data_IF_540806086835
#
_entry.id   IF_540806086835
#
_cell.length_a   1.000
_cell.length_b   1.000
_cell.length_c   1.000
_cell.angle_alpha   90.00
_cell.angle_beta   90.00
_cell.angle_gamma   90.00
#
_symmetry.space_group_name_H-M   'P 1'
#
loop_
_entity.id
_entity.type
_entity.pdbx_description
1 polymer ?
#
# COMPACT_ATOMS: atom_id res chain seq x y z
N UNK A 1 11.90 -25.05 3.31
CA UNK A 1 11.23 -24.21 4.38
C UNK A 1 10.18 -24.28 4.30
N UNK A 2 9.26 -25.31 3.52
CA UNK A 2 8.52 -25.42 4.23
C UNK A 2 7.37 -26.35 5.13
N UNK A 3 6.57 -25.91 5.98
CA UNK A 3 6.44 -26.58 7.23
C UNK A 3 7.17 -25.60 8.13
N UNK A 4 8.43 -24.89 7.75
CA UNK A 4 8.71 -23.93 8.72
C UNK A 4 8.42 -22.66 9.47
N UNK A 5 8.51 -21.99 10.65
CA UNK A 5 7.78 -20.84 10.83
C UNK A 5 8.27 -19.94 9.81
N UNK A 6 7.86 -18.64 9.25
CA UNK A 6 9.28 -17.95 8.72
C UNK A 6 8.37 -16.58 8.55
N UNK A 7 9.37 -15.37 8.55
CA UNK A 7 8.57 -13.97 8.66
C UNK A 7 9.98 -13.28 7.56
N UNK A 8 9.25 -12.21 7.21
CA UNK A 8 9.46 -11.24 6.47
C UNK A 8 9.68 -9.71 6.53
N UNK A 9 10.86 -9.20 6.69
CA UNK A 9 11.06 -7.86 7.55
C UNK A 9 10.85 -6.33 6.46
N UNK A 10 10.66 -5.46 6.84
CA UNK A 10 10.49 -4.62 6.52
C UNK A 10 12.11 -4.24 5.32
N UNK A 11 11.66 -2.82 4.44
CA UNK A 11 12.79 -2.83 3.52
C UNK A 11 14.22 -2.23 4.13
N UNK A 12 13.84 -1.88 6.10
CA UNK A 12 15.09 -1.61 6.59
C UNK A 12 15.32 -2.56 7.90
N UNK A 13 14.80 -3.76 7.66
CA UNK A 13 14.62 -5.15 8.26
C UNK A 13 14.29 -4.50 9.58
N UNK A 14 13.36 -3.31 10.04
CA UNK A 14 12.75 -2.99 11.25
C UNK A 14 11.60 -3.44 11.58
N UNK A 15 10.84 -4.09 11.07
CA UNK A 15 9.11 -4.57 11.16
C UNK A 15 8.78 -5.92 10.13
N UNK A 16 8.11 -6.55 10.84
CA UNK A 16 7.54 -8.00 10.01
C UNK A 16 6.41 -7.83 9.21
N UNK A 17 6.65 -7.80 7.93
CA UNK A 17 5.39 -7.39 6.84
C UNK A 17 5.22 -8.68 5.88
N UNK A 18 5.45 -9.81 6.93
CA UNK A 18 5.02 -11.04 6.14
C UNK A 18 5.47 -11.84 7.33
N UNK A 19 4.49 -12.71 7.11
CA UNK A 19 4.65 -14.35 7.97
C UNK A 19 3.72 -15.39 7.52
N UNK A 20 4.73 -16.21 7.63
CA UNK A 20 3.76 -17.45 7.35
C UNK A 20 2.81 -18.45 8.58
N UNK A 21 2.24 -19.46 7.83
CA UNK A 21 0.83 -19.54 8.84
C UNK A 21 1.54 -20.03 10.23
N UNK A 22 2.59 -20.77 10.01
CA UNK A 22 3.29 -21.71 11.47
C UNK A 22 3.68 -20.05 12.40
N UNK A 23 4.26 -19.24 11.72
CA UNK A 23 4.77 -18.18 12.33
C UNK A 23 3.64 -17.16 12.95
N UNK A 24 2.46 -17.16 12.33
CA UNK A 24 1.53 -16.81 13.12
C UNK A 24 0.70 -17.23 14.21
N UNK A 25 1.11 -18.94 14.03
CA UNK A 25 0.55 -19.94 15.18
C UNK A 25 1.08 -19.03 16.53
N UNK A 26 2.49 -19.00 16.19
CA UNK A 26 3.62 -18.55 17.31
C UNK A 26 3.25 -17.17 18.03
N UNK A 27 1.76 -16.36 17.79
CA UNK A 27 1.85 -15.15 18.34
C UNK A 27 2.38 -14.14 17.54
N UNK A 28 3.26 -14.04 16.62
CA UNK A 28 3.86 -13.01 16.24
C UNK A 28 2.96 -12.42 15.28
N UNK A 29 3.34 -10.93 15.00
CA UNK A 29 2.16 -9.77 14.93
C UNK A 29 2.41 -9.31 13.33
N UNK A 30 1.61 -8.96 12.76
CA UNK A 30 2.06 -7.91 11.50
C UNK A 30 2.12 -6.39 11.77
N UNK A 31 3.33 -6.12 10.73
CA UNK A 31 3.71 -4.64 12.02
C UNK A 31 4.57 -5.00 12.41
N UNK A 32 4.80 -5.70 13.78
CA UNK A 32 5.71 -6.09 14.34
C UNK A 32 7.13 -5.39 14.48
N UNK A 33 7.43 -4.48 15.42
CA UNK A 33 9.35 -4.29 15.48
C UNK A 33 9.52 -5.61 15.14
N UNK A 34 10.54 -6.04 14.98
CA UNK A 34 11.59 -7.12 14.94
C UNK A 34 12.17 -7.22 16.45
N UNK A 35 12.65 -6.68 16.75
CA UNK A 35 13.05 -6.14 18.13
C UNK A 35 12.53 -6.58 19.42
N UNK A 36 11.01 -6.57 19.10
CA UNK A 36 10.52 -7.23 20.14
C UNK A 36 9.77 -8.60 19.67
N UNK A 37 9.60 -8.89 18.31
CA UNK A 37 9.45 -10.56 18.57
C UNK A 37 10.48 -11.08 18.82
N UNK A 38 11.87 -10.70 18.88
CA UNK A 38 13.05 -11.42 18.69
C UNK A 38 13.46 -12.85 19.46
N UNK A 39 13.04 -12.66 20.51
CA UNK A 39 13.09 -13.87 21.44
C UNK A 39 12.06 -14.97 20.92
N UNK A 40 10.55 -14.21 20.49
CA UNK A 40 10.20 -15.35 19.68
C UNK A 40 10.31 -16.38 18.68
N UNK A 41 11.23 -15.26 17.92
CA UNK A 41 11.93 -15.75 17.25
C UNK A 41 13.28 -16.93 17.21
N UNK A 42 13.72 -16.70 17.72
CA UNK A 42 15.36 -17.34 18.90
C UNK A 42 14.68 -18.65 19.14
N UNK A 43 14.10 -18.48 19.86
CA UNK A 43 13.07 -19.49 20.83
C UNK A 43 12.69 -20.63 20.02
N UNK A 44 11.41 -20.70 18.23
CA UNK A 44 11.34 -21.22 18.12
C UNK A 44 11.95 -21.82 16.19
N UNK A 45 13.51 -20.75 16.44
CA UNK A 45 13.58 -21.23 15.01
C UNK A 45 13.00 -20.87 14.03
N UNK A 46 12.35 -19.45 13.87
CA UNK A 46 11.66 -18.67 12.74
C UNK A 46 12.91 -17.87 12.27
N UNK A 47 12.41 -18.76 10.41
CA UNK A 47 13.54 -18.36 9.18
C UNK A 47 12.69 -16.38 9.30
N UNK A 48 14.02 -16.25 9.09
CA UNK A 48 13.85 -14.48 8.96
C UNK A 48 14.64 -14.33 7.58
N UNK A 49 13.91 -13.50 6.91
CA UNK A 49 14.04 -13.09 5.46
C UNK A 49 13.92 -11.55 5.52
N UNK A 50 15.17 -10.80 5.03
CA UNK A 50 14.54 -9.67 4.14
C UNK A 50 13.71 -9.38 2.57
N UNK A 51 12.78 -7.95 2.75
CA UNK A 51 12.28 -7.64 1.74
C UNK A 51 13.00 -7.93 0.43
N UNK A 52 12.56 -8.72 -0.72
CA UNK A 52 13.36 -8.62 -2.05
C UNK A 52 12.37 -7.86 -3.05
N UNK A 53 11.97 -6.65 -3.02
CA UNK A 53 11.08 -5.76 -4.43
C UNK A 53 11.44 -6.05 -5.70
N UNK A 54 12.33 -6.57 -5.90
CA UNK A 54 12.93 -6.48 -7.53
C UNK A 54 11.88 -8.17 -7.93
N UNK A 55 12.28 -9.15 -6.42
CA UNK A 55 11.62 -10.34 -6.95
C UNK A 55 10.33 -10.09 -7.05
N UNK A 56 9.59 -9.38 -5.86
CA UNK A 56 8.58 -9.15 -5.99
C UNK A 56 7.50 -9.07 -6.78
N UNK A 57 8.14 -7.36 -7.57
CA UNK A 57 8.05 -6.68 -8.67
C UNK A 57 7.56 -7.83 -10.03
N UNK A 58 8.57 -8.70 -10.03
CA UNK A 58 9.05 -9.81 -11.22
C UNK A 58 7.99 -10.95 -11.12
N UNK A 59 7.39 -11.32 -9.83
CA UNK A 59 6.43 -12.56 -9.43
C UNK A 59 5.02 -11.52 -9.73
N UNK A 60 4.73 -10.26 -9.90
CA UNK A 60 3.55 -9.34 -9.94
C UNK A 60 3.50 -9.31 -11.23
N UNK A 61 4.34 -9.13 -11.89
CA UNK A 61 4.15 -8.72 -13.40
C UNK A 61 4.06 -9.85 -14.13
N UNK A 62 4.36 -10.98 -13.58
CA UNK A 62 4.04 -12.64 -14.39
C UNK A 62 2.36 -12.62 -13.92
N UNK A 63 2.20 -12.62 -12.78
CA UNK A 63 0.69 -12.93 -12.18
C UNK A 63 -0.20 -12.17 -13.16
N UNK A 64 0.03 -10.56 -13.00
CA UNK A 64 -0.65 -9.55 -13.85
C UNK A 64 -0.55 -10.49 -15.57
N UNK A 65 0.22 -10.56 -15.97
CA UNK A 65 0.26 -10.89 -17.09
C UNK A 65 -0.67 -12.17 -17.81
N UNK A 66 -0.51 -13.12 -16.77
CA UNK A 66 -1.84 -14.30 -16.64
C UNK A 66 -3.18 -13.85 -16.72
N UNK A 67 -3.31 -12.95 -16.02
CA UNK A 67 -4.53 -12.40 -15.50
C UNK A 67 -5.28 -11.98 -16.60
N UNK A 68 -4.29 -10.99 -17.26
CA UNK A 68 -4.66 -10.34 -18.40
C UNK A 68 -4.62 -11.30 -19.64
N UNK A 69 -4.61 -12.73 -19.84
CA UNK A 69 -4.90 -13.71 -20.95
C UNK A 69 -6.43 -14.19 -20.83
N UNK A 70 -7.10 -13.86 -19.42
CA UNK A 70 -8.62 -14.16 -19.36
C UNK A 70 -9.59 -12.49 -19.69
N UNK A 71 -8.91 -11.34 -19.36
CA UNK A 71 -9.64 -10.16 -19.68
C UNK A 71 -8.40 -9.13 -20.05
N UNK A 72 -8.71 -8.40 -20.73
CA UNK A 72 -7.58 -6.94 -20.75
C UNK A 72 -8.27 -5.87 -19.90
N UNK A 73 -9.23 -6.01 -19.16
CA UNK A 73 -10.03 -5.33 -18.34
C UNK A 73 -9.71 -5.73 -17.15
N UNK A 74 -8.77 -4.85 -16.87
CA UNK A 74 -7.92 -5.14 -15.65
C UNK A 74 -6.95 -3.66 -15.10
N UNK A 75 -7.66 -3.71 -13.81
CA UNK A 75 -7.15 -2.09 -12.64
C UNK A 75 -6.15 -3.20 -11.68
N UNK A 76 -3.90 -3.40 -11.97
CA UNK A 76 -3.19 -3.31 -11.12
C UNK A 76 -3.30 -2.43 -9.90
N UNK A 77 -4.48 -2.85 -8.98
CA UNK A 77 -4.74 -2.28 -7.65
C UNK A 77 -3.14 -1.97 -6.98
N UNK A 78 -2.32 -3.03 -6.30
CA UNK A 78 -1.52 -2.54 -5.86
C UNK A 78 -0.46 -3.89 -6.28
N UNK A 79 0.81 -4.32 -5.83
CA UNK A 79 1.91 -5.15 -6.35
C UNK A 79 1.45 -6.90 -6.13
N UNK A 80 0.33 -7.32 -5.30
CA UNK A 80 -0.49 -8.06 -4.93
C UNK A 80 -1.89 -8.50 -5.48
N UNK A 81 -3.03 -7.38 -5.94
CA UNK A 81 -3.95 -7.62 -5.72
C UNK A 81 -3.96 -6.47 -7.17
N UNK A 82 -4.97 -7.07 -7.81
CA UNK A 82 -6.12 -6.62 -8.89
C UNK A 82 -7.15 -6.75 -9.12
N UNK A 83 -8.08 -6.01 -9.94
CA UNK A 83 -9.50 -6.24 -9.87
C UNK A 83 -9.28 -6.55 -11.63
N UNK A 84 -10.63 -7.24 -11.73
CA UNK A 84 -10.76 -7.54 -13.50
C UNK A 84 -12.22 -7.32 -13.34
N UNK A 85 -12.70 -7.41 -14.55
CA UNK A 85 -14.14 -7.34 -15.25
C UNK A 85 -14.55 -8.74 -15.74
N UNK A 86 -15.77 -8.96 -15.53
CA UNK A 86 -15.75 -10.54 -15.23
C UNK A 86 -17.55 -9.99 -16.20
N UNK A 87 -18.11 -9.00 -16.73
CA UNK A 87 -19.11 -9.18 -16.98
C UNK A 87 -19.48 -9.64 -18.34
N UNK A 88 -18.25 -10.36 -19.21
CA UNK A 88 -18.61 -10.72 -20.52
C UNK A 88 -18.52 -12.41 -20.28
N UNK A 89 -18.93 -13.17 -18.89
CA UNK A 89 -19.31 -14.43 -18.69
C UNK A 89 -20.57 -14.59 -18.01
N UNK A 90 -21.64 -15.17 -17.96
CA UNK A 90 -22.98 -15.41 -17.55
C UNK A 90 -22.54 -15.53 -16.09
N UNK A 91 -23.45 -15.12 -15.11
CA UNK A 91 -23.92 -15.64 -13.81
C UNK A 91 -23.31 -17.02 -12.75
N UNK A 92 -23.74 -17.96 -13.82
CA UNK A 92 -23.38 -19.18 -13.75
C UNK A 92 -22.12 -19.87 -14.03
N UNK A 93 -21.16 -18.79 -14.91
CA UNK A 93 -19.97 -19.08 -15.31
C UNK A 93 -18.87 -18.60 -14.25
N UNK A 94 -19.22 -17.45 -13.84
CA UNK A 94 -18.17 -16.81 -13.40
C UNK A 94 -17.05 -17.14 -12.04
N UNK A 95 -18.21 -18.16 -11.10
CA UNK A 95 -17.27 -18.87 -10.04
C UNK A 95 -16.44 -19.88 -10.62
N UNK A 96 -16.88 -20.45 -12.09
CA UNK A 96 -15.55 -21.46 -12.87
C UNK A 96 -14.59 -20.72 -13.41
N UNK A 97 -14.95 -19.78 -13.75
CA UNK A 97 -13.59 -19.22 -14.67
C UNK A 97 -12.88 -18.54 -13.36
N UNK A 98 -13.27 -18.25 -11.82
CA UNK A 98 -12.70 -17.84 -10.72
C UNK A 98 -11.43 -19.22 -10.51
N UNK A 99 -11.98 -19.94 -10.57
CA UNK A 99 -11.66 -21.22 -10.70
C UNK A 99 -9.95 -21.50 -11.52
N UNK A 100 -10.29 -22.08 -12.60
CA UNK A 100 -9.33 -21.29 -13.87
C UNK A 100 -8.04 -20.63 -14.05
N UNK A 101 -8.89 -19.05 -13.33
CA UNK A 101 -7.52 -18.22 -13.47
C UNK A 101 -7.20 -18.62 -12.09
N UNK A 102 -7.48 -19.14 -10.64
CA UNK A 102 -6.42 -19.06 -9.55
C UNK A 102 -5.65 -20.31 -10.17
N UNK A 103 -6.22 -21.60 -10.63
CA UNK A 103 -5.37 -22.97 -11.20
C UNK A 103 -4.58 -22.28 -12.23
N UNK A 104 -4.41 -21.47 -13.21
CA UNK A 104 -3.54 -21.11 -14.30
C UNK A 104 -2.71 -19.91 -13.78
N UNK A 105 -3.27 -19.31 -12.85
CA UNK A 105 -1.73 -18.39 -11.93
C UNK A 105 -1.25 -19.22 -10.85
N UNK A 106 -1.65 -20.03 -10.80
CA UNK A 106 -0.71 -21.07 -9.60
C UNK A 106 0.40 -22.23 -10.24
N UNK A 107 -0.46 -22.32 -11.86
CA UNK A 107 0.90 -23.55 -12.57
C UNK A 107 1.47 -22.76 -12.93
N UNK A 108 1.37 -21.35 -13.20
CA UNK A 108 1.82 -20.90 -14.21
C UNK A 108 3.12 -20.27 -13.41
N UNK A 109 3.11 -18.95 -12.48
CA UNK A 109 3.86 -18.48 -11.33
C UNK A 109 4.28 -19.24 -10.06
N UNK A 110 3.21 -20.46 -9.66
CA UNK A 110 3.82 -20.77 -8.20
C UNK A 110 3.17 -20.01 -7.14
N UNK A 111 2.23 -19.11 -7.73
CA UNK A 111 2.12 -18.04 -6.31
C UNK A 111 0.28 -18.43 -6.13
N UNK A 112 0.10 -18.89 -4.98
CA UNK A 112 -1.41 -19.02 -4.76
C UNK A 112 -2.35 -18.00 -4.69
N UNK A 113 -3.44 -17.80 -4.94
CA UNK A 113 -4.30 -16.21 -5.01
C UNK A 113 -5.41 -17.01 -4.27
N UNK A 114 -6.32 -16.18 -4.01
CA UNK A 114 -7.63 -15.66 -3.93
C UNK A 114 -8.81 -15.15 -4.34
N UNK A 115 -9.77 -15.13 -5.06
CA UNK A 115 -10.28 -14.83 -5.87
C UNK A 115 -11.75 -14.30 -5.08
N UNK A 116 -12.27 -13.18 -5.25
CA UNK A 116 -13.49 -12.78 -4.81
C UNK A 116 -14.68 -12.15 -6.18
N UNK A 117 -15.70 -12.89 -6.17
CA UNK A 117 -16.55 -12.00 -7.41
C UNK A 117 -17.77 -11.56 -7.13
N UNK A 118 -18.16 -10.21 -7.39
CA UNK A 118 -19.27 -9.48 -7.01
C UNK A 118 -19.50 -8.69 -7.79
N UNK A 119 -20.71 -7.87 -7.79
CA UNK A 119 -21.42 -7.17 -8.75
C UNK A 119 -20.57 -5.34 -8.56
N UNK A 120 -20.03 -5.38 -7.19
CA UNK A 120 -18.92 -4.04 -7.15
C UNK A 120 -17.44 -4.12 -6.78
N UNK A 121 -16.69 -3.61 -6.65
CA UNK A 121 -15.68 -3.77 -6.18
C UNK A 121 -15.10 -4.00 -4.96
N UNK A 122 -16.13 -3.18 -3.86
CA UNK A 122 -16.56 -3.72 -2.36
C UNK A 122 -16.62 -5.08 -1.91
N UNK A 123 -18.14 -5.35 -2.81
CA UNK A 123 -18.18 -6.49 -2.90
C UNK A 123 -17.18 -7.78 -2.60
N UNK A 124 -16.27 -7.14 -4.04
CA UNK A 124 -15.86 -8.85 -4.32
C UNK A 124 -14.44 -8.54 -3.16
N UNK A 125 -13.95 -7.55 -2.72
CA UNK A 125 -13.14 -7.68 -1.61
C UNK A 125 -13.71 -8.22 -0.28
N UNK A 126 -15.29 -7.94 -0.50
CA UNK A 126 -15.69 -9.11 0.99
C UNK A 126 -15.77 -10.69 0.87
N UNK A 127 -15.60 -10.69 -0.52
CA UNK A 127 -16.08 -11.96 -1.08
C UNK A 127 -14.57 -12.78 -0.93
N UNK A 128 -13.54 -11.51 -1.47
CA UNK A 128 -11.79 -12.24 -1.30
C UNK A 128 -11.77 -12.67 0.11
N UNK A 129 -11.94 -11.94 0.91
CA UNK A 129 -11.99 -11.87 2.59
C UNK A 129 -12.72 -13.62 3.00
N UNK A 130 -13.67 -13.80 2.22
CA UNK A 130 -14.08 -14.90 2.71
C UNK A 130 -13.34 -16.05 1.99
N UNK A 131 -12.70 -16.15 0.64
CA UNK A 131 -12.46 -17.35 0.01
C UNK A 131 -11.29 -17.28 0.56
N UNK A 132 -10.08 -16.25 0.76
CA UNK A 132 -9.05 -16.71 1.95
C UNK A 132 -8.88 -17.74 3.18
N UNK A 133 -10.11 -17.90 3.73
CA UNK A 133 -10.71 -18.99 4.35
C UNK A 133 -11.45 -20.03 4.23
N UNK A 134 -11.50 -20.08 2.38
CA UNK A 134 -12.01 -21.35 2.11
C UNK A 134 -10.81 -21.70 1.37
N UNK A 135 -11.02 -23.38 1.65
CA UNK A 135 -10.37 -24.67 0.71
C UNK A 135 -10.35 -24.13 -0.93
N UNK A 136 -11.01 -24.16 -1.12
CA UNK A 136 -11.38 -23.77 -2.72
C UNK A 136 -10.51 -22.27 -3.10
N UNK A 137 -10.62 -21.26 -2.52
CA UNK A 137 -9.93 -20.09 -2.97
C UNK A 137 -10.66 -19.09 -3.45
N UNK A 138 -11.90 -19.41 -3.79
CA UNK A 138 -12.50 -18.68 -4.33
C UNK A 138 -14.22 -18.15 -4.32
N UNK A 139 -14.91 -17.31 -4.35
CA UNK A 139 -15.97 -17.23 -3.43
C UNK A 139 -17.20 -16.37 -4.49
N UNK A 140 -17.81 -16.86 -4.72
CA UNK A 140 -18.89 -15.52 -5.69
C UNK A 140 -19.68 -15.24 -4.73
N UNK A 141 -20.50 -13.74 -4.91
CA UNK A 141 -21.86 -13.26 -4.36
C UNK A 141 -22.78 -12.96 -4.99
N UNK A 142 -22.57 -13.25 -6.58
CA UNK A 142 -23.26 -13.26 -7.55
C UNK A 142 -24.42 -14.28 -7.15
N UNK A 143 -25.47 -13.82 -7.67
CA UNK A 143 -27.01 -13.97 -7.55
C UNK A 143 -27.54 -14.27 -5.97
N UNK A 144 -26.84 -13.99 -5.44
CA UNK A 144 -27.60 -14.14 -3.63
C UNK A 144 -28.01 -12.53 -3.58
N UNK A 145 -29.34 -12.63 -3.45
CA UNK A 145 -30.04 -11.89 -3.24
C UNK A 145 -30.46 -11.54 -1.96
N UNK A 146 -30.07 -11.99 -0.75
CA UNK A 146 -29.35 -11.17 0.59
C UNK A 146 -28.24 -11.41 1.22
N UNK A 147 -27.54 -10.06 0.99
CA UNK A 147 -26.00 -10.10 1.78
C UNK A 147 -26.23 -10.19 3.18
N UNK A 148 -26.96 -9.60 3.87
CA UNK A 148 -27.01 -9.22 4.93
C UNK A 148 -26.31 -10.02 5.88
N UNK A 149 -26.60 -11.39 6.26
CA UNK A 149 -25.91 -12.77 6.96
C UNK A 149 -24.43 -12.89 7.06
N UNK A 150 -24.08 -12.06 5.26
CA UNK A 150 -22.69 -12.33 5.04
C UNK A 150 -21.89 -10.91 5.56
N UNK A 151 -22.28 -9.54 5.43
CA UNK A 151 -22.13 -8.58 5.97
C UNK A 151 -21.76 -8.38 6.96
N UNK A 152 -22.89 -8.87 7.36
CA UNK A 152 -23.18 -8.94 9.52
C UNK A 152 -21.74 -9.36 10.23
N UNK A 153 -20.87 -10.43 9.41
CA UNK A 153 -19.87 -11.49 9.70
C UNK A 153 -18.85 -10.71 9.53
N UNK A 154 -18.30 -9.55 8.79
CA UNK A 154 -17.79 -8.26 8.19
C UNK A 154 -17.45 -7.67 9.17
N UNK A 155 -16.23 -7.40 9.74
CA UNK A 155 -16.21 -5.92 11.17
C UNK A 155 -16.06 -5.00 10.30
N UNK A 156 -15.99 -3.76 10.50
CA UNK A 156 -15.83 -2.68 10.17
C UNK A 156 -14.47 -2.31 9.17
N UNK A 157 -14.15 -2.82 10.56
CA UNK A 157 -12.04 -2.40 9.68
C UNK A 157 -11.48 -3.47 8.85
N UNK A 158 -12.19 -4.72 8.43
CA UNK A 158 -12.50 -5.07 7.35
C UNK A 158 -12.88 -4.72 6.00
N UNK A 159 -13.93 -3.84 5.85
CA UNK A 159 -14.09 -3.39 4.96
C UNK A 159 -13.16 -2.46 3.93
N UNK A 160 -13.14 -2.63 2.65
CA UNK A 160 -12.33 -1.41 1.98
C UNK A 160 -12.33 -0.24 1.77
N UNK A 161 -11.42 0.33 1.85
CA UNK A 161 -11.36 1.98 1.70
C UNK A 161 -11.52 2.58 3.57
N UNK A 162 -12.06 1.33 4.94
CA UNK A 162 -11.99 1.88 6.33
C UNK A 162 -10.59 1.78 6.53
N UNK A 163 -9.90 2.99 7.35
CA UNK A 163 -9.13 2.86 7.63
C UNK A 163 -8.81 2.96 8.99
N UNK A 164 -7.66 2.84 10.06
CA UNK A 164 -8.00 2.74 11.27
C UNK A 164 -8.56 4.49 11.82
N UNK A 165 -8.78 5.14 11.29
CA UNK A 165 -9.42 6.66 12.42
C UNK A 165 -10.77 6.07 11.58
N UNK A 166 -11.38 6.01 10.17
CA UNK A 166 -12.67 5.63 10.07
C UNK A 166 -13.24 4.39 10.66
N UNK A 167 -12.55 3.32 11.28
CA UNK A 167 -13.27 2.48 12.07
C UNK A 167 -13.41 2.56 13.35
N UNK A 168 -12.48 3.99 14.20
CA UNK A 168 -12.82 4.67 15.64
C UNK A 168 -13.61 5.51 15.66
N UNK A 169 -14.13 6.14 14.24
CA UNK A 169 -15.28 7.13 14.05
C UNK A 169 -16.93 6.21 13.84
N UNK A 170 -16.76 4.98 12.87
CA UNK A 170 -18.00 4.62 13.23
C UNK A 170 -18.16 3.81 14.06
N UNK A 171 -17.21 2.71 15.11
CA UNK A 171 -17.62 2.20 16.28
C UNK A 171 -18.17 3.60 17.18
N UNK A 172 -17.76 4.31 16.99
CA UNK A 172 -18.33 5.88 17.86
C UNK A 172 -19.68 6.09 17.59
N UNK A 173 -20.23 5.63 16.23
CA UNK A 173 -21.88 5.77 15.77
C UNK A 173 -21.95 4.25 15.79
N UNK A 174 -22.02 3.66 16.77
CA UNK A 174 -22.51 2.09 16.92
C UNK A 174 -22.57 1.19 15.33
N UNK A 175 -21.29 1.66 15.07
CA UNK A 175 -21.25 0.90 13.55
C UNK A 175 -19.93 -0.31 13.40
N UNK A 176 -20.36 -1.43 13.94
CA UNK A 176 -19.06 -2.48 14.00
C UNK A 176 -19.09 -3.25 12.43
N UNK A 177 -19.90 -3.43 12.06
CA UNK A 177 -19.69 -4.66 10.89
C UNK A 177 -20.11 -3.66 9.14
N UNK A 178 -19.86 -4.23 8.25
CA UNK A 178 -20.28 -3.93 7.06
C UNK A 178 -21.91 -3.82 6.87
N UNK A 179 -22.48 -4.56 7.72
CA UNK A 179 -24.34 -4.92 7.06
C UNK A 179 -24.56 -3.04 7.72
N UNK A 180 -24.19 -2.54 8.94
CA UNK A 180 -24.71 -1.43 9.89
C UNK A 180 -23.89 -0.43 9.01
N UNK A 181 -22.93 -0.23 8.39
CA UNK A 181 -22.34 0.89 7.13
C UNK A 181 -23.74 0.61 5.74
N UNK A 182 -23.96 -0.83 5.54
CA UNK A 182 -24.69 -0.58 4.32
C UNK A 182 -25.89 0.10 4.51
N UNK A 183 -26.77 -0.18 5.77
CA UNK A 183 -27.33 0.20 6.39
C UNK A 183 -27.98 1.70 6.72
N UNK A 184 -27.01 2.58 6.72
CA UNK A 184 -26.81 3.69 7.11
C UNK A 184 -27.13 4.91 5.71
N UNK A 185 -28.33 6.09 6.11
CA UNK A 185 -28.92 6.80 4.83
C UNK A 185 -27.93 7.21 4.70
N UNK A 186 -27.47 7.58 3.29
CA UNK A 186 -27.34 8.86 2.47
C UNK A 186 -26.79 10.05 3.01
N UNK A 187 -28.27 10.45 3.82
CA UNK A 187 -27.24 11.73 4.18
C UNK A 187 -26.98 11.90 5.23
N UNK A 188 -27.13 10.84 6.42
CA UNK A 188 -25.58 10.67 7.42
C UNK A 188 -24.28 10.43 7.47
N UNK A 189 -24.25 9.69 5.85
CA UNK A 189 -23.10 9.51 5.83
C UNK A 189 -22.31 10.76 5.06
N UNK A 190 -22.87 11.60 4.28
CA UNK A 190 -22.59 12.72 3.60
C UNK A 190 -22.12 13.79 4.43
N UNK A 191 -23.09 13.85 5.87
CA UNK A 191 -22.68 14.93 6.66
C UNK A 191 -21.77 14.40 7.60
N UNK A 192 -21.61 13.04 7.79
CA UNK A 192 -20.73 12.76 8.89
C UNK A 192 -18.91 12.37 8.61
N UNK A 193 -19.34 11.83 7.45
CA UNK A 193 -17.72 11.27 6.38
C UNK A 193 -17.46 12.19 5.31
N UNK A 194 -16.72 11.68 4.64
CA UNK A 194 -16.24 11.94 2.89
C UNK A 194 -16.82 11.10 2.09
N UNK A 195 -16.48 11.57 0.65
CA UNK A 195 -17.10 10.78 -0.56
C UNK A 195 -16.44 9.53 -0.77
N UNK A 196 -15.58 8.92 0.22
CA UNK A 196 -15.12 7.60 -0.34
C UNK A 196 -15.96 6.77 0.50
N UNK A 197 -16.38 7.22 2.01
CA UNK A 197 -17.47 6.62 2.63
C UNK A 197 -18.82 6.14 2.11
N UNK A 198 -19.28 7.41 1.11
CA UNK A 198 -20.24 7.35 0.75
C UNK A 198 -20.38 6.42 -0.80
N UNK A 199 -19.45 6.35 -1.31
CA UNK A 199 -19.44 5.53 -1.92
C UNK A 199 -19.53 4.12 -1.97
N UNK A 200 -18.59 3.70 -0.65
CA UNK A 200 -18.32 2.34 -0.10
C UNK A 200 -19.19 1.59 0.11
N UNK A 201 -20.62 2.72 0.89
CA UNK A 201 -21.84 1.97 1.58
C UNK A 201 -22.48 1.91 0.26
N UNK A 202 -22.60 2.56 -0.98
CA UNK A 202 -23.46 2.27 -1.43
C UNK A 202 -22.90 1.06 -2.78
N UNK A 203 -21.67 0.88 -2.72
CA UNK A 203 -20.83 -0.37 -3.20
C UNK A 203 -21.13 -1.66 -2.74
N UNK A 204 -21.42 -1.25 -1.02
CA UNK A 204 -22.18 -2.66 0.03
C UNK A 204 -23.18 -2.76 -0.20
N UNK A 205 -24.09 -1.92 -0.68
CA UNK A 205 -25.70 -2.04 -1.43
C UNK A 205 -26.02 -2.64 -2.99
N UNK A 206 -24.64 -2.76 -3.54
CA UNK A 206 -24.70 -3.50 -5.18
C UNK A 206 -24.28 -2.45 -5.95
N UNK A 207 -24.23 -1.30 -5.89
CA UNK A 207 -24.52 -0.48 -6.74
C UNK A 207 -23.29 0.08 -7.02
N UNK A 208 -22.54 -0.18 -8.16
CA UNK A 208 -21.58 0.37 -8.66
C UNK A 208 -20.76 1.66 -8.53
N UNK A 209 -19.67 2.24 -7.88
CA UNK A 209 -19.93 3.57 -7.88
C UNK A 209 -17.97 3.76 -8.22
N UNK A 210 -17.00 3.03 -8.10
CA UNK A 210 -15.95 3.29 -8.32
C UNK A 210 -15.69 2.04 -9.25
N UNK A 211 -15.66 2.87 -10.30
CA UNK A 211 -14.63 2.20 -11.61
C UNK A 211 -13.39 1.53 -12.08
N UNK A 212 -13.61 0.83 -13.16
CA UNK A 212 -11.78 0.61 -12.74
C UNK A 212 -10.82 1.38 -13.44
N UNK A 213 -9.94 1.51 -12.79
CA UNK A 213 -8.45 2.08 -13.16
C UNK A 213 -7.96 1.98 -14.06
N UNK A 214 -8.50 1.85 -15.44
CA UNK A 214 -7.76 0.53 -16.92
C UNK A 214 -5.85 1.59 -16.71
N UNK A 215 -5.80 2.46 -16.72
CA UNK A 215 -4.35 3.35 -16.91
C UNK A 215 -4.14 3.78 -15.95
N UNK A 216 -2.69 3.42 -15.64
CA UNK A 216 -2.24 3.68 -14.06
C UNK A 216 -1.85 5.63 -14.40
N UNK A 217 -2.70 6.25 -12.92
CA UNK A 217 -2.40 7.38 -13.06
C UNK A 217 -1.25 7.89 -13.18
N UNK A 218 -0.58 9.00 -13.91
CA UNK A 218 0.87 9.56 -14.11
C UNK A 218 0.88 10.17 -12.13
N UNK A 219 2.18 9.63 -11.78
CA UNK A 219 2.80 10.07 -11.08
C UNK A 219 2.86 11.72 -10.83
N UNK A 220 2.10 11.79 -9.24
CA UNK A 220 2.16 13.38 -9.46
C UNK A 220 3.28 13.83 -8.40
N UNK A 221 4.04 12.54 -7.86
CA UNK A 221 5.17 13.33 -6.79
C UNK A 221 5.84 11.75 -6.35
N UNK A 222 7.36 11.93 -6.23
CA UNK A 222 8.51 11.31 -5.49
C UNK A 222 9.30 11.26 -4.61
N UNK A 223 8.63 10.31 -3.76
CA UNK A 223 9.48 10.14 -2.84
C UNK A 223 10.78 9.45 -2.40
N UNK A 224 11.76 9.69 -1.74
CA UNK A 224 12.83 8.81 -1.13
C UNK A 224 13.12 9.13 -0.01
N UNK A 225 12.99 8.33 0.77
CA UNK A 225 13.22 8.40 2.25
C UNK A 225 13.87 7.36 2.98
N UNK A 226 14.50 7.22 4.36
CA UNK A 226 14.86 6.00 4.74
C UNK A 226 15.43 6.67 6.44
N UNK A 227 14.70 5.44 7.24
CA UNK A 227 15.10 5.81 8.42
C UNK A 227 16.34 5.26 8.69
N UNK A 228 17.07 5.61 9.80
CA UNK A 228 18.47 5.13 9.94
C UNK A 228 18.62 4.08 11.12
N UNK A 229 19.68 3.07 10.77
CA UNK A 229 19.84 2.29 11.87
C UNK A 229 20.51 2.70 12.90
N UNK A 230 21.29 3.64 12.83
CA UNK A 230 21.69 4.34 13.98
C UNK A 230 21.34 5.72 13.99
N UNK A 231 21.44 6.50 15.07
CA UNK A 231 20.92 7.92 14.92
C UNK A 231 22.11 8.61 14.42
N UNK A 232 21.64 9.52 13.59
CA UNK A 232 22.32 10.71 12.68
C UNK A 232 22.46 12.06 13.97
N UNK A 233 23.26 12.86 14.02
CA UNK A 233 23.28 14.22 15.02
C UNK A 233 24.39 15.29 13.88
N UNK A 234 25.49 14.81 13.18
CA UNK A 234 26.61 15.32 12.03
C UNK A 234 25.86 15.73 10.83
N UNK A 235 26.04 17.34 10.75
CA UNK A 235 25.05 17.57 9.26
C UNK A 235 25.82 16.77 8.12
N UNK A 236 26.55 16.45 8.05
CA UNK A 236 27.25 15.88 7.28
C UNK A 236 27.13 14.59 6.88
N UNK A 237 26.70 13.68 8.15
CA UNK A 237 26.27 12.29 7.11
C UNK A 237 25.03 12.15 6.99
N UNK A 238 23.98 13.65 7.46
CA UNK A 238 22.24 13.94 6.38
C UNK A 238 22.73 14.66 5.33
N UNK A 239 24.15 15.35 4.79
CA UNK A 239 24.31 16.03 3.35
C UNK A 239 24.31 14.05 2.67
N UNK A 240 25.54 13.80 2.63
CA UNK A 240 25.51 12.39 2.26
C UNK A 240 24.44 11.65 1.91
N UNK A 241 23.45 11.27 3.21
CA UNK A 241 22.28 10.41 2.94
C UNK A 241 20.89 11.24 2.11
N UNK A 242 21.33 12.49 2.03
CA UNK A 242 19.92 13.53 1.23
C UNK A 242 20.23 13.59 0.15
N UNK A 243 21.97 14.05 -0.66
CA UNK A 243 22.24 13.54 -1.52
C UNK A 243 22.02 12.60 -2.43
N UNK A 244 22.37 11.29 -2.11
CA UNK A 244 21.69 10.08 -2.22
C UNK A 244 20.69 10.22 -2.50
N UNK A 245 19.13 10.25 -1.62
CA UNK A 245 18.15 10.21 -1.80
C UNK A 245 17.63 11.13 -3.12
N UNK A 246 18.68 12.39 -3.43
CA UNK A 246 18.20 13.01 -4.46
C UNK A 246 18.49 12.36 -6.18
N UNK A 247 19.92 11.70 -5.80
CA UNK A 247 20.23 11.03 -7.13
C UNK A 247 19.28 10.17 -7.45
N UNK A 248 18.83 9.21 -6.31
CA UNK A 248 17.92 8.65 -6.59
C UNK A 248 16.56 9.06 -6.93
N UNK A 249 15.77 9.87 -6.52
CA UNK A 249 14.17 10.31 -6.83
C UNK A 249 14.95 10.69 -8.19
N UNK A 250 15.81 11.55 -8.57
CA UNK A 250 15.94 12.19 -10.09
C UNK A 250 15.98 10.69 -11.16
N UNK A 251 16.90 10.22 -10.83
CA UNK A 251 16.98 8.48 -11.72
C UNK A 251 15.44 8.13 -12.05
N UNK A 252 14.76 8.32 -10.66
CA UNK A 252 12.93 7.26 -11.03
C UNK A 252 12.48 8.21 -11.69
N UNK A 253 12.43 9.37 -11.85
CA UNK A 253 11.78 10.37 -12.74
C UNK A 253 12.45 10.50 -13.76
N UNK A 254 13.47 10.20 -14.18
CA UNK A 254 14.12 10.23 -15.75
C UNK A 254 13.40 8.75 -16.31
N UNK A 255 13.76 7.55 -15.46
CA UNK A 255 13.06 6.36 -16.05
C UNK A 255 11.44 6.65 -16.71
N UNK A 256 10.98 7.12 -16.42
CA UNK A 256 9.19 7.52 -16.27
C UNK A 256 9.39 8.53 -17.10
N UNK A 257 10.66 9.70 -17.47
CA UNK A 257 10.53 10.85 -19.00
C UNK A 257 9.67 12.07 -18.15
N UNK A 258 9.68 12.31 -16.82
CA UNK A 258 9.29 13.36 -15.78
C UNK A 258 10.30 14.14 -15.56
N UNK A 259 9.73 15.35 -14.99
CA UNK A 259 10.34 16.51 -14.41
C UNK A 259 9.63 16.75 -13.52
N UNK A 260 10.33 17.27 -12.32
CA UNK A 260 10.15 17.91 -10.86
C UNK A 260 9.49 19.80 -11.02
N UNK A 261 8.72 20.24 -10.09
CA UNK A 261 9.00 22.22 -10.36
C UNK A 261 9.81 22.08 -8.98
N UNK A 262 9.26 20.98 -8.11
CA UNK A 262 9.98 21.72 -6.99
C UNK A 262 10.68 19.72 -5.95
N UNK A 263 11.41 20.41 -4.86
CA UNK A 263 12.15 19.84 -4.59
C UNK A 263 11.80 20.17 -2.89
N UNK A 264 10.92 18.93 -1.95
CA UNK A 264 11.25 19.45 -0.54
C UNK A 264 12.19 18.29 0.14
N UNK A 265 12.77 18.60 1.32
CA UNK A 265 13.62 17.83 2.18
C UNK A 265 13.19 17.90 3.46
N UNK A 266 12.81 16.51 4.09
CA UNK A 266 12.30 16.41 5.80
C UNK A 266 13.45 15.72 6.25
N UNK A 267 13.31 16.03 7.76
CA UNK A 267 14.24 15.31 8.71
C UNK A 267 13.36 15.01 9.83
N UNK A 268 13.48 13.95 11.08
CA UNK A 268 12.41 13.30 11.67
C UNK A 268 13.53 13.09 12.39
N UNK A 269 13.36 13.54 14.33
CA UNK A 269 13.61 12.68 15.16
C UNK A 269 12.27 11.52 15.49
N UNK A 270 12.86 10.55 16.78
CA UNK A 270 12.18 9.38 17.29
C UNK A 270 10.84 10.04 17.70
N UNK A 271 9.84 9.41 17.33
CA UNK A 271 8.61 10.06 18.24
C UNK A 271 8.40 9.65 19.76
N UNK A 272 9.03 8.26 19.90
CA UNK A 272 9.34 7.29 20.79
C UNK A 272 10.13 7.63 21.82
N UNK A 273 11.15 8.91 21.41
CA UNK A 273 12.23 9.10 22.38
C UNK A 273 12.01 10.17 23.07
N UNK A 274 10.45 10.43 23.53
CA UNK A 274 10.79 12.00 24.51
C UNK A 274 11.38 12.47 25.14
N UNK A 275 12.29 11.84 25.74
CA UNK A 275 13.67 12.60 26.77
C UNK A 275 14.70 13.14 26.10
N UNK A 276 14.34 13.12 24.97
CA UNK A 276 15.78 13.30 23.80
C UNK A 276 14.78 14.85 22.66
N UNK A 277 13.37 14.95 23.02
CA UNK A 277 12.43 15.80 22.40
C UNK A 277 12.14 15.56 21.37
N UNK A 278 11.06 16.08 20.28
CA UNK A 278 10.76 15.72 18.92
C UNK A 278 10.81 16.56 18.36
N UNK A 279 11.86 16.45 17.15
CA UNK A 279 11.94 17.59 15.93
C UNK A 279 11.59 16.91 14.96
N UNK A 280 10.60 17.72 13.87
CA UNK A 280 10.45 17.44 12.91
C UNK A 280 10.46 18.54 11.59
N UNK A 281 11.04 18.59 11.02
CA UNK A 281 10.50 19.73 9.93
C UNK A 281 11.01 19.23 8.72
N UNK A 282 10.02 20.56 7.68
CA UNK A 282 10.62 20.20 6.05
C UNK A 282 10.16 21.45 5.32
N UNK A 283 10.71 21.66 4.42
CA UNK A 283 10.86 22.75 3.46
C UNK A 283 10.96 22.31 2.18
N UNK A 284 10.14 22.93 1.15
CA UNK A 284 10.48 22.92 -0.15
C UNK A 284 10.67 24.31 -0.84
N UNK A 285 12.00 24.00 -1.78
CA UNK A 285 12.59 24.85 -3.22
C UNK A 285 11.47 24.45 -4.12
N UNK A 286 10.95 25.60 -5.05
CA UNK A 286 10.70 25.43 -6.30
C UNK A 286 11.96 25.10 -7.33
N UNK A 287 11.84 25.08 -8.20
CA UNK A 287 13.09 25.29 -9.69
C UNK A 287 12.51 26.27 -10.85
N UNK A 288 13.53 27.19 -10.80
CA UNK A 288 13.21 28.00 -11.84
C UNK A 288 12.15 27.59 -13.07
N UNK A 289 12.79 26.22 -13.64
CA UNK A 289 12.47 25.10 -14.95
C UNK A 289 12.24 23.99 -14.11
N UNK A 290 10.98 23.47 -14.56
CA UNK A 290 11.33 22.35 -13.95
C UNK A 290 12.19 21.06 -14.56
N UNK A 291 12.69 20.37 -13.78
CA UNK A 291 13.64 19.85 -13.92
C UNK A 291 13.95 18.21 -13.32
N UNK A 292 15.02 17.50 -14.60
CA UNK A 292 15.34 16.44 -13.43
C UNK A 292 16.86 15.50 -13.67
N UNK A 293 17.43 17.17 -13.72
CA UNK A 293 19.07 17.32 -13.40
C UNK A 293 19.21 17.17 -12.45
N UNK A 294 20.38 16.20 -12.04
CA UNK A 294 20.38 15.35 -10.73
C UNK A 294 21.39 16.55 -9.63
N UNK A 295 22.20 17.55 -10.29
CA UNK A 295 23.27 18.15 -9.96
C UNK A 295 22.32 19.28 -9.18
N UNK A 296 21.31 20.18 -9.96
CA UNK A 296 20.60 20.99 -9.39
C UNK A 296 19.59 20.69 -8.17
N UNK A 297 19.11 19.03 -8.45
CA UNK A 297 17.95 18.76 -7.20
C UNK A 297 19.08 18.67 -6.23
N UNK A 298 20.32 17.93 -6.47
CA UNK A 298 20.84 17.70 -5.04
C UNK A 298 21.44 19.14 -4.28
N UNK A 299 21.97 20.76 -5.44
CA UNK A 299 22.13 21.64 -4.53
C UNK A 299 21.39 22.52 -3.89
N UNK A 300 19.64 22.46 -4.98
CA UNK A 300 18.51 22.84 -3.95
C UNK A 300 18.25 21.97 -2.49
N UNK A 301 18.17 20.84 -2.88
CA UNK A 301 17.90 20.29 -1.69
C UNK A 301 19.25 20.18 -0.30
N UNK A 302 20.00 20.49 -0.76
CA UNK A 302 20.93 20.80 0.34
C UNK A 302 21.27 21.98 1.24
N UNK A 303 20.72 22.81 0.17
CA UNK A 303 20.57 24.57 0.42
C UNK A 303 19.50 24.62 1.44
N UNK A 304 18.03 23.71 1.14
CA UNK A 304 17.10 23.32 2.43
C UNK A 304 17.49 22.57 3.68
N UNK A 305 18.54 21.48 3.75
CA UNK A 305 18.76 21.04 4.97
C UNK A 305 19.63 22.07 5.61
N UNK A 306 20.37 22.49 4.98
CA UNK A 306 20.98 23.50 5.94
C UNK A 306 20.07 24.42 7.13
N UNK A 307 18.75 24.78 6.53
CA UNK A 307 18.03 25.67 6.89
C UNK A 307 17.16 24.77 8.29
N UNK A 308 16.86 23.51 7.62
CA UNK A 308 15.94 22.52 8.64
C UNK A 308 16.99 21.52 9.71
N UNK A 309 17.86 21.59 9.29
CA UNK A 309 18.87 21.20 10.38
C UNK A 309 19.03 22.16 11.49
N UNK A 310 19.07 21.02 12.63
CA UNK A 310 19.48 21.68 14.08
C UNK A 310 20.30 21.19 14.38
N UNK A 311 21.41 21.63 14.94
CA UNK A 311 22.77 20.81 15.99
C UNK A 311 21.79 20.57 17.27
N UNK A 312 22.05 19.13 18.01
CA UNK A 312 22.02 18.52 19.07
C UNK A 312 20.81 17.40 19.36
N UNK A 313 20.32 17.33 17.86
CA UNK A 313 19.31 16.56 17.31
C UNK A 313 19.25 15.13 17.02
N UNK A 314 18.67 14.42 17.28
CA UNK A 314 19.29 12.68 16.77
C UNK A 314 17.98 12.54 15.76
N UNK A 315 18.33 12.49 14.85
CA UNK A 315 17.56 12.32 13.34
C UNK A 315 17.65 11.02 12.92
N UNK A 316 16.19 10.46 13.15
CA UNK A 316 16.14 8.74 12.89
C UNK A 316 15.79 8.67 11.57
N UNK A 317 15.06 9.94 10.37
CA UNK A 317 14.69 9.76 9.61
C UNK A 317 15.37 10.88 8.66
N UNK A 318 15.63 10.71 7.38
CA UNK A 318 15.68 11.67 6.45
C UNK A 318 15.08 11.47 5.48
N UNK A 319 14.08 12.20 4.35
CA UNK A 319 13.58 11.93 2.69
C UNK A 319 13.96 13.47 1.80
N UNK A 320 13.81 13.20 0.68
CA UNK A 320 13.26 13.92 -0.41
C UNK A 320 11.78 13.47 -0.83
N UNK A 321 11.26 14.85 -1.32
CA UNK A 321 10.41 14.60 -2.26
C UNK A 321 10.46 15.44 -3.31
N UNK A 322 9.81 14.63 -4.55
CA UNK A 322 9.96 16.03 -6.01
C UNK A 322 8.36 15.97 -6.13
N UNK A 323 7.78 16.87 -6.47
CA UNK A 323 6.50 17.40 -7.02
C UNK A 323 6.32 18.36 -7.77
N UNK A 324 5.27 18.53 -8.06
CA UNK A 324 4.58 19.01 -9.30
C UNK A 324 5.19 18.03 -10.60
N UNK A 325 5.40 16.87 -10.48
CA UNK A 325 5.88 16.20 -11.83
C UNK A 325 4.94 16.54 -13.27
N UNK A 326 5.54 16.75 -14.13
CA UNK A 326 4.82 16.68 -15.58
C UNK A 326 5.93 15.82 -16.52
N UNK A 327 5.38 15.71 -17.72
CA UNK A 327 6.51 15.30 -18.84
C UNK A 327 7.18 16.07 -19.81
N UNK A 328 8.77 15.60 -19.43
CA UNK A 328 9.69 16.15 -19.78
C UNK A 328 9.55 17.04 -21.10
N UNK A 329 8.79 16.39 -22.22
CA UNK A 329 8.44 16.93 -23.65
C UNK A 329 7.49 18.07 -23.79
N UNK A 330 7.01 18.12 -22.70
CA UNK A 330 6.01 19.60 -22.23
C UNK A 330 6.69 20.89 -21.67
N UNK A 331 7.72 20.59 -21.09
CA UNK A 331 8.64 22.12 -20.61
C UNK A 331 9.52 22.41 -21.74
N UNK A 332 9.89 22.14 -23.11
CA UNK A 332 10.50 22.55 -24.19
C UNK A 332 9.63 24.46 -24.44
N UNK A 333 8.79 24.69 -24.24
CA UNK A 333 8.21 26.07 -24.33
C UNK A 333 8.82 27.25 -23.25
#
# INVERSE_FOLDING_TARGET
IRKKPVVVLSNNDGCIVSRSTEAKALGIKMGEPYFKAKDIIIKNDVQVFSSNYSLYGDLSRRVMRTLKRFNSDIEVYSIDEAFMDLSNFSDNEVEQVGREIRETVLKWTGIPTSIGIAKTKTLSKVANHIAKKKQSGVTSLIGIENLDPILEKIDINDVWGVGRQMTKFYQKNGIYNAKQLKNKSNTWIKKSSNVLSSRTAMELRGVPCIDLEKTASKRKSCVVSRSFGKRIEKFQELEEAVASYCLNASEKIRSENLVAKAVMVFVRTSPFQKQFGFYSNSRTVDFPIATNNSIEIVKNALSVLKVIFRKGHRYQKAGVMLTGLTDAENNEN
#
